data_IF_608454528388
#
_entry.id   IF_608454528388
#
_cell.length_a   1.000
_cell.length_b   1.000
_cell.length_c   1.000
_cell.angle_alpha   90.00
_cell.angle_beta   90.00
_cell.angle_gamma   90.00
#
_symmetry.space_group_name_H-M   'P 1'
#
loop_
_entity.id
_entity.type
_entity.pdbx_description
1 polymer ?
#
# COMPACT_ATOMS: atom_id res chain seq x y z
N UNK A 1 -18.28 -6.82 17.66
CA UNK A 1 -18.21 -6.40 15.68
C UNK A 1 -17.51 -5.54 15.88
N UNK A 2 -16.31 -5.16 15.06
CA UNK A 2 -14.95 -4.68 14.91
C UNK A 2 -15.45 -3.69 14.06
N UNK A 3 -15.45 -2.40 14.53
CA UNK A 3 -15.11 -1.16 13.79
C UNK A 3 -14.78 -0.85 12.85
N UNK A 4 -14.60 -1.88 12.02
CA UNK A 4 -13.80 -1.88 10.43
C UNK A 4 -14.15 -1.41 9.49
N UNK A 5 -15.18 -0.45 9.95
CA UNK A 5 -15.59 0.15 8.80
C UNK A 5 -15.47 2.29 8.95
N UNK A 6 -14.66 2.25 9.88
CA UNK A 6 -14.75 4.18 9.59
C UNK A 6 -13.57 4.47 9.13
N UNK A 7 -12.62 3.88 8.75
CA UNK A 7 -11.78 4.29 7.83
C UNK A 7 -11.88 4.18 6.35
N UNK A 8 -12.80 3.14 5.79
CA UNK A 8 -12.70 2.62 4.67
C UNK A 8 -13.84 3.72 4.16
N UNK A 9 -15.32 4.50 4.95
CA UNK A 9 -15.93 5.40 4.59
C UNK A 9 -15.53 6.42 5.04
N UNK A 10 -13.89 6.86 5.41
CA UNK A 10 -13.46 8.44 5.58
C UNK A 10 -14.01 9.43 4.69
N UNK A 11 -14.06 9.16 3.21
CA UNK A 11 -14.12 10.13 2.22
C UNK A 11 -15.60 10.41 2.58
N UNK A 12 -17.00 9.34 2.63
CA UNK A 12 -18.31 9.96 2.84
C UNK A 12 -18.56 10.63 4.01
N UNK A 13 -17.45 10.18 5.30
CA UNK A 13 -17.86 10.93 6.07
C UNK A 13 -17.73 12.14 6.89
N UNK A 14 -16.80 12.78 5.53
CA UNK A 14 -16.80 14.31 5.59
C UNK A 14 -17.81 15.28 5.67
N UNK A 15 -17.87 16.08 6.09
CA UNK A 15 -19.45 17.11 6.54
C UNK A 15 -19.82 17.96 4.80
N UNK A 16 -18.56 18.18 4.41
CA UNK A 16 -18.80 18.51 2.75
C UNK A 16 -18.82 17.49 1.75
N UNK A 17 -19.28 16.23 2.20
CA UNK A 17 -18.96 14.90 1.21
C UNK A 17 -19.90 15.34 0.24
N UNK A 18 -19.88 15.51 -1.11
CA UNK A 18 -21.00 15.09 -2.23
C UNK A 18 -20.32 14.31 -3.33
N UNK A 19 -21.09 13.60 -3.73
CA UNK A 19 -21.29 12.58 -4.72
C UNK A 19 -19.61 12.45 -5.64
N UNK A 20 -19.76 13.55 -6.43
CA UNK A 20 -18.34 13.70 -7.39
C UNK A 20 -17.40 14.14 -7.38
N UNK A 21 -17.19 14.32 -5.43
CA UNK A 21 -15.78 14.81 -4.83
C UNK A 21 -14.92 13.47 -5.20
N UNK A 22 -15.36 12.25 -4.88
CA UNK A 22 -14.28 11.19 -4.68
C UNK A 22 -13.61 10.90 -6.35
N UNK A 23 -14.72 11.08 -7.11
CA UNK A 23 -14.58 11.14 -8.89
C UNK A 23 -13.20 11.98 -8.76
N UNK A 24 -13.24 13.42 -8.87
CA UNK A 24 -12.62 14.50 -8.81
C UNK A 24 -11.38 14.53 -7.95
N UNK A 25 -11.46 13.62 -6.97
CA UNK A 25 -10.10 13.55 -5.93
C UNK A 25 -9.41 12.23 -6.66
N UNK A 26 -10.06 11.16 -7.50
CA UNK A 26 -9.02 10.04 -8.09
C UNK A 26 -8.28 10.78 -9.40
N UNK A 27 -9.44 11.44 -10.44
CA UNK A 27 -9.02 12.34 -11.24
C UNK A 27 -7.89 12.85 -11.17
N UNK A 28 -7.51 13.83 -10.51
CA UNK A 28 -6.71 15.34 -9.66
C UNK A 28 -5.50 13.99 -9.42
N UNK A 29 -5.27 13.10 -8.49
CA UNK A 29 -4.55 12.33 -8.55
C UNK A 29 -4.06 12.00 -9.62
N UNK A 30 -4.47 11.14 -10.58
CA UNK A 30 -3.84 10.53 -11.76
C UNK A 30 -3.66 11.64 -12.60
N UNK A 31 -4.26 12.88 -12.88
CA UNK A 31 -3.61 13.91 -13.44
C UNK A 31 -2.24 14.73 -12.94
N UNK A 32 -2.37 14.86 -11.58
CA UNK A 32 -1.04 15.55 -10.94
C UNK A 32 -0.43 14.63 -10.99
N UNK A 33 0.43 13.23 -10.75
CA UNK A 33 1.10 12.30 -11.17
C UNK A 33 1.47 12.35 -12.22
N UNK A 34 1.00 12.16 -13.76
CA UNK A 34 1.44 12.21 -14.80
C UNK A 34 1.46 13.46 -15.11
N UNK A 35 1.22 14.61 -14.63
CA UNK A 35 1.92 15.73 -14.91
C UNK A 35 3.30 16.58 -14.54
N UNK A 36 3.06 16.11 -13.17
CA UNK A 36 4.34 16.53 -12.61
C UNK A 36 5.68 15.36 -13.04
N UNK A 37 5.34 14.24 -13.47
CA UNK A 37 6.61 13.40 -13.83
C UNK A 37 6.86 13.86 -15.04
N UNK A 38 5.65 14.02 -15.90
CA UNK A 38 6.17 14.52 -17.35
C UNK A 38 7.32 15.72 -17.34
N UNK A 39 6.44 16.59 -16.47
CA UNK A 39 7.53 17.87 -16.01
C UNK A 39 8.91 17.60 -15.58
N UNK A 40 8.95 16.75 -14.62
CA UNK A 40 10.40 16.25 -13.90
C UNK A 40 11.17 15.82 -15.06
N UNK A 41 10.50 14.69 -15.97
CA UNK A 41 10.99 14.07 -17.02
C UNK A 41 11.64 14.98 -18.07
N UNK A 42 11.06 15.78 -18.57
CA UNK A 42 11.04 16.69 -20.02
C UNK A 42 11.83 17.71 -19.24
N UNK A 43 12.32 17.88 -18.19
CA UNK A 43 13.37 19.12 -17.54
C UNK A 43 14.21 18.58 -17.82
N UNK A 44 14.33 17.24 -17.15
CA UNK A 44 15.90 16.35 -17.18
C UNK A 44 16.23 16.29 -18.32
N UNK A 45 15.99 15.72 -19.36
CA UNK A 45 16.07 15.80 -20.66
C UNK A 45 16.57 17.11 -21.60
N UNK A 46 15.81 17.77 -21.16
CA UNK A 46 16.62 19.14 -21.88
C UNK A 46 17.89 19.78 -20.60
N UNK A 47 17.87 19.24 -19.73
CA UNK A 47 18.83 19.24 -19.25
C UNK A 47 20.06 18.21 -19.84
N UNK A 48 20.01 17.62 -20.40
CA UNK A 48 20.64 16.48 -21.17
C UNK A 48 21.39 15.35 -20.20
N UNK A 49 20.14 14.67 -19.56
CA UNK A 49 19.91 14.17 -18.65
C UNK A 49 19.51 12.53 -19.22
N UNK A 50 19.60 11.80 -19.59
CA UNK A 50 19.19 11.13 -20.03
C UNK A 50 18.47 9.74 -19.13
N UNK A 51 17.14 10.03 -18.46
CA UNK A 51 16.46 9.27 -17.73
C UNK A 51 15.79 7.63 -18.02
N UNK A 52 16.00 7.15 -19.22
CA UNK A 52 15.99 6.16 -19.70
C UNK A 52 16.98 5.01 -19.28
N UNK A 53 17.61 5.13 -18.62
CA UNK A 53 18.99 4.24 -18.18
C UNK A 53 19.56 4.33 -17.20
N UNK A 54 20.73 3.62 -16.86
CA UNK A 54 21.11 3.38 -15.66
C UNK A 54 20.87 4.25 -14.58
N UNK A 55 21.99 5.19 -13.98
CA UNK A 55 21.32 5.44 -12.36
C UNK A 55 20.73 6.89 -12.36
N UNK A 56 20.60 7.27 -13.78
CA UNK A 56 19.17 8.07 -13.84
C UNK A 56 17.78 7.99 -13.97
N UNK A 57 17.65 6.65 -14.82
CA UNK A 57 16.40 6.23 -14.40
C UNK A 57 16.10 6.03 -13.12
N UNK A 58 16.76 5.37 -12.16
CA UNK A 58 16.41 4.77 -10.95
C UNK A 58 16.23 6.12 -10.35
N UNK A 59 17.22 7.22 -10.33
CA UNK A 59 16.67 8.78 -9.37
C UNK A 59 15.40 9.29 -9.60
N UNK A 60 15.32 8.95 -11.30
CA UNK A 60 13.90 9.37 -11.68
C UNK A 60 12.71 8.94 -11.15
N UNK A 61 12.90 7.51 -10.82
CA UNK A 61 12.01 6.66 -10.26
C UNK A 61 11.78 6.45 -8.54
N UNK A 62 12.82 7.04 -8.02
CA UNK A 62 12.77 7.56 -6.90
C UNK A 62 11.86 8.70 -6.65
N UNK A 63 12.30 9.83 -8.00
CA UNK A 63 11.25 11.07 -7.42
C UNK A 63 10.03 10.80 -7.89
N UNK A 64 9.55 9.94 -8.45
CA UNK A 64 8.04 9.95 -9.27
C UNK A 64 7.43 9.28 -7.85
N UNK A 65 7.56 8.51 -6.93
CA UNK A 65 7.56 8.25 -5.89
C UNK A 65 6.88 9.38 -5.04
N UNK A 66 7.66 10.56 -4.71
CA UNK A 66 7.59 11.76 -4.04
C UNK A 66 6.49 12.77 -4.67
N UNK A 67 6.61 12.42 -5.80
CA UNK A 67 5.10 13.11 -7.13
C UNK A 67 4.27 12.50 -6.88
N UNK A 68 3.92 11.07 -7.02
CA UNK A 68 2.74 10.72 -6.32
C UNK A 68 2.42 11.15 -4.76
N UNK A 69 3.18 11.05 -4.07
CA UNK A 69 2.71 11.59 -2.73
C UNK A 69 2.40 12.75 -2.77
N UNK A 70 3.06 13.62 -3.69
CA UNK A 70 2.24 15.41 -3.20
C UNK A 70 1.29 15.31 -4.19
N UNK A 71 0.95 14.63 -5.00
CA UNK A 71 -0.14 14.41 -5.46
C UNK A 71 -1.32 13.99 -4.80
N UNK A 72 -1.34 13.12 -4.05
CA UNK A 72 -2.61 12.39 -3.33
C UNK A 72 -3.08 13.80 -2.13
N UNK A 73 -1.47 14.22 -1.38
CA UNK A 73 -1.81 15.34 -0.92
C UNK A 73 -2.69 16.81 -1.19
N UNK A 74 -1.84 17.10 -2.28
CA UNK A 74 -2.71 18.13 -2.63
C UNK A 74 -4.29 17.82 -3.66
N UNK A 75 -4.44 16.81 -4.20
CA UNK A 75 -6.12 15.85 -4.26
C UNK A 75 -6.80 16.07 -3.29
N UNK A 76 -6.56 15.57 -1.94
CA UNK A 76 -6.86 15.15 -0.33
C UNK A 76 -7.21 16.80 -0.28
N UNK A 77 -6.55 17.44 -0.20
CA UNK A 77 -6.11 19.15 0.60
C UNK A 77 -7.25 20.16 0.11
N UNK A 78 -6.65 19.91 -1.46
CA UNK A 78 -7.47 20.87 -2.07
C UNK A 78 -8.90 20.53 -2.73
N UNK A 79 -8.76 19.70 -3.50
CA UNK A 79 -10.11 19.07 -4.35
C UNK A 79 -11.23 18.04 -3.81
N UNK A 80 -10.77 17.36 -2.98
CA UNK A 80 -11.81 16.79 -1.92
C UNK A 80 -12.02 17.80 -0.48
N UNK A 81 -11.15 18.08 -0.27
CA UNK A 81 -11.14 19.29 0.82
C UNK A 81 -11.43 18.84 1.94
N UNK A 82 -10.62 17.46 2.48
CA UNK A 82 -10.59 16.91 3.39
C UNK A 82 -9.50 16.71 4.18
N UNK A 83 -9.05 16.46 5.72
CA UNK A 83 -8.02 16.33 6.16
C UNK A 83 -7.22 15.26 5.73
N UNK A 84 -6.20 15.51 5.50
CA UNK A 84 -4.91 14.80 5.19
C UNK A 84 -4.84 13.24 5.88
N UNK A 85 -4.79 12.90 7.43
CA UNK A 85 -4.70 12.36 8.03
C UNK A 85 -6.16 11.17 7.80
N UNK A 86 -6.82 11.58 6.75
CA UNK A 86 -7.96 10.97 6.91
C UNK A 86 -7.83 9.93 5.11
N UNK A 87 -6.72 10.05 5.07
CA UNK A 87 -6.12 9.20 3.86
C UNK A 87 -5.14 7.88 4.62
N UNK A 88 -4.46 8.22 5.73
CA UNK A 88 -3.28 7.87 6.44
C UNK A 88 -4.08 6.83 7.55
N UNK A 89 -5.60 7.01 8.42
CA UNK A 89 -5.72 6.44 9.25
C UNK A 89 -7.24 6.95 9.95
N UNK A 90 -8.09 6.17 10.79
CA UNK A 90 -8.97 6.50 10.79
C UNK A 90 -9.23 7.22 12.40
N UNK A 91 -10.36 7.43 12.99
CA UNK A 91 -10.17 8.47 14.71
C UNK A 91 -9.67 7.17 15.59
N UNK A 92 -9.82 5.95 15.63
CA UNK A 92 -8.81 4.71 16.19
C UNK A 92 -7.61 4.73 15.90
N UNK A 93 -7.28 4.88 15.25
CA UNK A 93 -5.88 4.42 14.20
C UNK A 93 -4.94 3.44 15.24
N UNK A 94 -3.67 3.14 14.57
CA UNK A 94 -3.14 2.17 15.37
C UNK A 94 -1.89 2.62 16.24
N UNK A 95 -1.10 2.03 17.18
CA UNK A 95 -0.10 2.52 18.21
C UNK A 95 0.74 2.78 16.66
N UNK A 96 1.67 3.70 17.54
CA UNK A 96 2.82 4.10 16.47
C UNK A 96 3.86 3.08 16.27
N UNK A 97 4.47 1.87 17.43
CA UNK A 97 4.83 0.45 17.04
C UNK A 97 4.75 -0.58 16.44
N UNK A 98 3.18 -0.46 16.41
CA UNK A 98 2.64 -1.63 15.56
C UNK A 98 3.08 -1.76 13.78
N UNK A 99 2.95 -0.26 13.14
CA UNK A 99 4.01 -0.69 11.62
C UNK A 99 4.96 -1.76 12.08
N UNK A 100 5.97 -0.93 12.87
CA UNK A 100 7.36 -1.24 12.66
C UNK A 100 7.23 -2.85 13.22
N UNK A 101 6.69 -3.36 13.82
CA UNK A 101 6.53 -4.57 14.42
C UNK A 101 5.62 -5.68 13.07
N UNK A 102 4.83 -4.86 12.49
CA UNK A 102 4.47 -5.55 11.24
C UNK A 102 4.92 -5.60 10.25
N UNK A 103 5.98 -4.80 9.62
CA UNK A 103 7.09 -4.87 8.78
C UNK A 103 7.93 -5.89 9.27
N UNK A 104 8.82 -5.58 10.53
CA UNK A 104 9.48 -7.12 11.15
C UNK A 104 8.70 -8.54 11.02
N UNK A 105 7.87 -8.66 11.36
CA UNK A 105 6.86 -9.87 11.43
C UNK A 105 6.98 -10.40 10.18
N UNK A 106 6.10 -9.23 9.41
CA UNK A 106 6.39 -9.79 7.45
C UNK A 106 7.37 -10.22 6.80
N UNK A 107 8.68 -9.06 7.12
CA UNK A 107 9.54 -9.34 6.61
C UNK A 107 9.96 -11.08 6.57
N UNK A 108 10.29 -11.30 8.19
CA UNK A 108 10.88 -12.45 8.71
C UNK A 108 10.03 -14.22 8.15
N UNK A 109 8.37 -13.59 7.81
CA UNK A 109 7.21 -14.95 7.07
C UNK A 109 7.46 -15.17 5.61
N UNK A 110 7.70 -13.77 5.08
CA UNK A 110 7.86 -13.94 3.42
C UNK A 110 9.55 -14.48 3.50
N UNK A 111 10.25 -13.95 4.26
CA UNK A 111 12.26 -14.74 3.93
C UNK A 111 12.12 -15.99 4.23
N UNK A 112 11.18 -16.42 5.27
CA UNK A 112 11.02 -17.51 5.63
C UNK A 112 10.15 -18.56 4.85
N UNK A 113 9.28 -18.35 4.40
CA UNK A 113 8.71 -18.99 3.00
C UNK A 113 9.09 -19.32 2.17
N UNK A 114 9.65 -18.02 1.15
CA UNK A 114 10.02 -17.51 0.16
C UNK A 114 11.32 -18.37 -0.10
N UNK A 115 12.59 -18.62 1.36
CA UNK A 115 13.71 -19.25 1.37
C UNK A 115 13.65 -20.47 1.38
N UNK A 116 12.58 -21.63 1.86
CA UNK A 116 12.15 -22.80 1.91
C UNK A 116 11.75 -22.47 0.23
N UNK A 117 10.83 -22.13 -0.03
CA UNK A 117 10.41 -22.17 -1.96
C UNK A 117 11.68 -22.60 -2.87
N UNK A 118 12.71 -21.50 -2.01
CA UNK A 118 13.76 -21.09 -3.08
C UNK A 118 14.91 -22.13 -2.95
N UNK A 119 15.18 -22.82 -1.53
CA UNK A 119 15.93 -24.16 -1.21
C UNK A 119 15.62 -25.37 -1.86
N UNK A 120 14.55 -25.58 -1.23
CA UNK A 120 13.41 -26.95 -1.71
C UNK A 120 13.01 -27.12 -2.92
N UNK A 121 12.68 -25.93 -3.57
CA UNK A 121 11.75 -25.84 -4.58
C UNK A 121 12.80 -25.70 -6.20
N UNK A 122 13.83 -24.63 -6.02
CA UNK A 122 14.84 -24.37 -6.53
C UNK A 122 16.05 -25.07 -6.85
N UNK A 123 16.17 -25.31 -5.62
CA UNK A 123 17.82 -25.47 -5.26
C UNK A 123 19.02 -24.61 -5.05
N UNK A 124 18.12 -23.68 -4.60
CA UNK A 124 19.04 -21.97 -4.29
C UNK A 124 19.53 -22.45 -2.80
N UNK A 125 20.80 -21.75 -2.56
CA UNK A 125 21.49 -21.74 -1.46
C UNK A 125 20.88 -20.98 -0.25
N UNK A 126 21.67 -20.97 1.27
CA UNK A 126 20.79 -20.41 1.97
C UNK A 126 21.36 -18.65 2.03
N UNK A 127 22.83 -18.39 1.75
CA UNK A 127 23.49 -17.31 1.39
C UNK A 127 22.44 -16.44 0.13
N UNK A 128 21.97 -17.10 -0.70
CA UNK A 128 20.88 -16.48 -1.87
C UNK A 128 19.41 -15.95 -1.10
N UNK A 129 19.31 -16.57 -0.45
CA UNK A 129 18.12 -15.68 0.37
C UNK A 129 18.09 -14.64 0.98
N UNK A 130 19.33 -13.96 1.24
CA UNK A 130 19.42 -12.88 1.66
C UNK A 130 19.86 -12.08 0.57
N UNK A 131 20.47 -12.38 -0.43
CA UNK A 131 21.58 -12.00 -1.28
C UNK A 131 22.65 -10.97 -0.55
N UNK A 132 23.25 -9.94 -1.34
CA UNK A 132 24.54 -9.29 -1.10
C UNK A 132 23.93 -7.68 -0.80
N UNK A 133 24.29 -7.47 0.80
CA UNK A 133 24.18 -5.74 0.87
C UNK A 133 24.68 -5.28 0.12
N UNK A 134 24.40 -4.29 -0.55
CA UNK A 134 24.76 -3.59 -1.43
C UNK A 134 25.25 -2.01 -0.44
N UNK A 135 25.95 -1.13 -1.21
CA UNK A 135 26.13 -0.25 -0.57
C UNK A 135 24.88 1.07 -0.60
N UNK A 136 23.84 0.90 -1.72
CA UNK A 136 22.92 1.60 -1.62
C UNK A 136 22.08 1.61 -1.00
N UNK A 137 21.67 0.28 -0.39
CA UNK A 137 20.67 -0.26 0.60
C UNK A 137 19.79 0.00 1.29
N UNK A 138 20.71 1.39 2.26
CA UNK A 138 20.42 1.95 3.29
C UNK A 138 18.86 3.13 2.24
N UNK A 139 19.44 4.00 1.25
CA UNK A 139 18.64 4.46 0.57
C UNK A 139 17.58 4.17 -0.13
N UNK A 140 17.79 2.61 -0.19
CA UNK A 140 16.54 1.59 -1.27
C UNK A 140 15.62 1.83 -0.49
N UNK A 141 15.94 1.54 1.16
CA UNK A 141 15.03 0.68 1.51
C UNK A 141 13.89 2.07 2.36
N UNK A 142 14.77 3.33 2.24
CA UNK A 142 13.64 4.53 2.35
C UNK A 142 12.85 5.26 1.55
N UNK A 143 13.20 4.36 0.27
CA UNK A 143 12.82 4.50 -1.31
C UNK A 143 11.38 3.46 -1.25
N UNK A 144 11.86 2.14 -0.82
CA UNK A 144 10.43 1.40 -0.76
C UNK A 144 9.77 1.56 0.29
N UNK A 145 9.80 1.99 1.67
CA UNK A 145 9.12 2.51 2.39
C UNK A 145 8.27 3.75 2.01
N UNK A 146 8.56 4.79 0.95
CA UNK A 146 8.29 5.58 0.48
C UNK A 146 7.36 5.02 -0.98
N UNK A 147 7.36 4.29 -1.10
CA UNK A 147 6.76 3.84 -2.50
C UNK A 147 5.20 2.97 -1.96
N UNK A 148 5.75 2.21 -0.90
CA UNK A 148 4.49 1.96 -0.36
C UNK A 148 3.56 2.36 -0.06
N UNK A 149 4.25 3.31 1.17
CA UNK A 149 3.33 4.68 1.16
C UNK A 149 2.31 5.16 0.09
N UNK A 150 3.22 5.68 -0.97
CA UNK A 150 2.61 6.71 -2.12
C UNK A 150 1.23 5.78 -2.59
N UNK A 151 1.68 4.61 -2.72
CA UNK A 151 0.89 3.24 -3.30
C UNK A 151 -0.09 3.05 -2.38
N UNK A 152 0.01 3.07 -1.32
CA UNK A 152 -1.25 2.93 0.08
C UNK A 152 -1.82 3.97 0.08
N UNK A 153 -1.37 5.04 0.53
CA UNK A 153 -2.25 6.36 0.27
C UNK A 153 -3.36 6.59 -1.21
N UNK A 154 -2.65 6.38 -2.20
CA UNK A 154 -3.48 6.37 -3.50
C UNK A 154 -4.47 5.46 -3.88
N UNK A 155 -3.76 4.35 -3.26
CA UNK A 155 -5.01 3.16 -3.25
C UNK A 155 -6.28 2.51 -2.21
N UNK A 156 -5.70 2.85 -1.56
CA UNK A 156 -6.72 2.67 -0.09
C UNK A 156 -6.42 3.92 0.47
N UNK A 157 -6.16 4.90 0.12
CA UNK A 157 -6.62 6.32 1.34
C UNK A 157 -7.45 6.99 -0.26
N UNK A 158 -7.42 6.76 -1.52
CA UNK A 158 -8.11 7.63 -2.56
C UNK A 158 -9.47 6.21 -3.18
N UNK A 159 -9.07 5.30 -4.15
CA UNK A 159 -9.72 4.96 -4.86
C UNK A 159 -10.40 4.17 -3.41
N UNK A 160 -9.97 3.22 -2.86
CA UNK A 160 -10.85 2.74 -1.68
C UNK A 160 -11.99 3.26 -1.02
N UNK A 161 -11.24 4.12 -0.50
CA UNK A 161 -12.61 5.05 -0.01
C UNK A 161 -13.48 5.77 -0.95
N UNK A 162 -13.13 6.07 -2.10
CA UNK A 162 -13.85 6.58 -2.94
C UNK A 162 -15.21 5.48 -3.52
N UNK A 163 -14.12 4.67 -3.93
CA UNK A 163 -15.46 3.40 -3.96
C UNK A 163 -16.29 2.61 -3.01
N UNK A 164 -15.82 2.78 -1.97
CA UNK A 164 -16.25 2.22 -0.60
C UNK A 164 -17.54 3.10 -0.58
N UNK A 165 -17.19 4.79 -0.77
CA UNK A 165 -18.36 5.81 -0.30
C UNK A 165 -19.59 5.89 -1.64
N UNK A 166 -19.17 5.48 -2.74
CA UNK A 166 -20.42 5.60 -3.47
C UNK A 166 -21.36 4.03 -3.68
N UNK A 167 -20.29 2.84 -3.36
CA UNK A 167 -20.91 1.43 -3.34
C UNK A 167 -21.77 1.28 -1.77
N UNK A 168 -21.20 2.06 -1.21
CA UNK A 168 -21.35 1.61 1.04
C UNK A 168 -21.35 0.71 1.00
N UNK A 169 -20.39 -0.28 0.15
CA UNK A 169 -19.88 -1.57 0.65
C UNK A 169 -18.37 -1.57 0.81
N UNK A 170 -17.83 -1.77 1.80
CA UNK A 170 -16.31 -1.76 1.86
C UNK A 170 -15.33 -3.17 1.31
N UNK A 171 -16.19 -4.73 0.88
CA UNK A 171 -15.37 -5.10 -0.06
C UNK A 171 -15.98 -5.19 -1.71
N UNK A 172 -16.75 -4.46 -1.89
CA UNK A 172 -17.28 -4.16 -3.26
C UNK A 172 -15.99 -3.02 -3.91
N UNK A 173 -15.78 -1.86 -2.33
CA UNK A 173 -14.94 -0.97 -2.99
C UNK A 173 -13.75 -1.64 -3.54
N UNK A 174 -13.37 -2.45 -2.39
CA UNK A 174 -11.96 -3.00 -2.30
C UNK A 174 -11.48 -3.76 -3.81
N UNK A 175 -12.41 -4.69 -4.10
CA UNK A 175 -13.00 -5.05 -5.35
C UNK A 175 -12.09 -4.51 -6.87
N UNK A 176 -13.03 -2.89 -6.75
CA UNK A 176 -13.07 -1.91 -7.81
C UNK A 176 -11.81 -1.19 -7.23
N UNK A 177 -11.15 -1.28 -6.26
CA UNK A 177 -9.35 -0.21 -6.08
C UNK A 177 -8.65 -1.26 -6.42
N UNK A 178 -8.69 -2.42 -6.65
CA UNK A 178 -7.74 -3.68 -6.94
C UNK A 178 -7.74 -3.23 -8.38
N UNK A 179 -8.62 -3.18 -9.66
CA UNK A 179 -8.73 -3.09 -10.67
C UNK A 179 -7.65 -2.00 -11.26
N UNK A 180 -7.81 -0.72 -10.36
CA UNK A 180 -6.45 0.15 -11.27
C UNK A 180 -5.09 -0.14 -10.74
N UNK A 181 -5.27 -0.35 -9.45
CA UNK A 181 -3.78 -1.21 -8.51
C UNK A 181 -3.09 -2.06 -9.34
N UNK A 182 -3.87 -3.02 -10.11
CA UNK A 182 -3.37 -3.89 -11.17
C UNK A 182 -2.78 -2.94 -12.29
N UNK A 183 -3.93 -1.87 -12.86
CA UNK A 183 -3.55 -1.53 -14.04
C UNK A 183 -1.79 -0.92 -14.26
N UNK A 184 -1.97 -0.44 -12.62
CA UNK A 184 -0.51 0.24 -12.94
C UNK A 184 0.66 -0.67 -12.37
N UNK A 185 -0.03 -2.13 -12.56
CA UNK A 185 1.54 -2.71 -12.64
C UNK A 185 1.88 -3.30 -14.00
N UNK A 186 2.68 -3.45 -14.92
CA UNK A 186 2.76 -3.47 -16.18
C UNK A 186 3.09 -4.94 -16.12
N UNK A 187 3.76 -5.37 -14.83
CA UNK A 187 4.56 -6.88 -14.66
C UNK A 187 3.10 -7.93 -14.62
N UNK A 188 1.94 -7.58 -13.96
CA UNK A 188 0.26 -8.45 -14.54
C UNK A 188 -0.34 -8.81 -15.37
N UNK A 189 0.90 -7.96 -16.61
CA UNK A 189 0.09 -8.27 -17.99
C UNK A 189 0.84 -9.60 -18.34
N UNK A 190 1.56 -9.96 -18.13
CA UNK A 190 2.70 -11.14 -18.54
C UNK A 190 1.47 -12.67 -18.50
N UNK A 191 0.69 -12.44 -17.93
CA UNK A 191 -0.31 -13.86 -17.59
C UNK A 191 -1.49 -13.86 -16.82
N UNK A 192 -2.37 -14.73 -16.80
CA UNK A 192 -3.42 -14.82 -15.67
C UNK A 192 -3.10 -14.81 -14.57
N UNK A 193 -2.08 -15.38 -14.45
CA UNK A 193 -1.34 -16.16 -12.96
C UNK A 193 -0.72 -14.51 -12.20
N UNK A 194 -0.31 -13.89 -13.11
CA UNK A 194 0.56 -12.52 -12.92
C UNK A 194 -0.46 -11.31 -12.19
N UNK A 195 -1.81 -11.34 -13.01
CA UNK A 195 -2.58 -10.50 -12.86
C UNK A 195 -3.85 -11.43 -11.65
N UNK A 196 -3.71 -12.47 -11.24
CA UNK A 196 -4.64 -12.94 -10.06
C UNK A 196 -3.90 -12.57 -9.31
N UNK A 197 -2.21 -12.37 -8.89
CA UNK A 197 -1.21 -12.36 -7.99
C UNK A 197 -1.15 -10.94 -7.42
N UNK A 198 -1.09 -9.88 -8.79
CA UNK A 198 -1.43 -8.82 -7.65
C UNK A 198 -3.08 -8.19 -7.41
N UNK A 199 -3.81 -8.76 -8.06
CA UNK A 199 -5.30 -8.60 -7.85
C UNK A 199 -5.25 -9.03 -6.17
N UNK A 200 -4.69 -10.05 -5.68
CA UNK A 200 -5.15 -10.84 -4.55
C UNK A 200 -4.19 -9.61 -3.88
N UNK A 201 -3.22 -9.65 -3.88
CA UNK A 201 -2.59 -8.46 -2.82
C UNK A 201 -3.10 -7.23 -2.81
N UNK A 202 -3.50 -6.58 -3.92
CA UNK A 202 -4.25 -5.17 -3.39
C UNK A 202 -5.43 -5.53 -2.70
N UNK A 203 -6.12 -7.01 -2.69
CA UNK A 203 -7.39 -7.30 -1.54
C UNK A 203 -7.01 -7.55 -0.46
N UNK A 204 -5.79 -7.82 -0.54
CA UNK A 204 -4.59 -8.55 1.37
C UNK A 204 -4.50 -6.97 1.79
N UNK A 205 -3.86 -6.14 0.80
CA UNK A 205 -3.57 -4.84 1.38
C UNK A 205 -4.74 -4.22 1.97
N UNK A 206 -6.01 -4.30 1.27
CA UNK A 206 -7.57 -3.74 2.20
C UNK A 206 -7.95 -4.38 2.94
N UNK A 207 -7.72 -5.69 3.22
CA UNK A 207 -8.25 -6.05 4.40
C UNK A 207 -6.77 -5.79 5.56
N UNK A 208 -6.04 -5.64 5.70
CA UNK A 208 -4.78 -4.88 6.46
C UNK A 208 -5.63 -3.61 6.95
N UNK A 209 -5.50 -3.11 5.75
CA UNK A 209 -6.50 -1.48 5.85
C UNK A 209 -7.52 -1.67 6.99
N UNK A 210 -8.65 -2.81 6.72
CA UNK A 210 -9.92 -2.52 6.90
C UNK A 210 -9.23 -3.28 8.30
N UNK A 211 -8.53 -4.39 8.80
CA UNK A 211 -8.39 -4.73 10.07
C UNK A 211 -7.68 -4.17 10.77
N UNK A 212 -7.04 -2.65 10.69
CA UNK A 212 -6.31 -2.22 11.82
C UNK A 212 -6.79 -0.50 11.69
N UNK A 213 -7.77 -0.51 10.93
CA UNK A 213 -8.06 1.16 10.51
C UNK A 213 -7.69 2.14 10.42
N UNK A 214 -6.52 1.66 9.26
CA UNK A 214 -5.04 2.51 8.90
C UNK A 214 -4.36 2.13 8.03
N UNK A 215 -3.64 2.81 6.99
CA UNK A 215 -2.88 2.41 5.80
C UNK A 215 -1.51 1.81 6.42
N UNK A 216 -1.37 2.44 7.91
CA UNK A 216 0.27 1.99 8.39
C UNK A 216 1.26 0.70 7.99
N UNK A 217 0.12 -0.22 8.48
CA UNK A 217 -0.08 -1.92 8.90
C UNK A 217 -0.07 -2.29 6.87
N UNK A 218 -0.73 -1.95 6.18
CA UNK A 218 -0.45 -2.33 4.95
C UNK A 218 0.96 -1.97 4.82
N UNK A 219 1.04 -0.44 3.91
CA UNK A 219 2.24 0.10 4.11
C UNK A 219 3.23 -0.91 4.54
N UNK A 220 3.47 -0.95 6.13
CA UNK A 220 4.59 -1.86 6.45
C UNK A 220 4.71 -3.26 6.21
N UNK A 221 3.54 -4.00 5.60
CA UNK A 221 3.52 -5.39 5.10
C UNK A 221 4.42 -5.32 3.48
N UNK A 222 3.50 -4.01 3.19
CA UNK A 222 4.10 -4.03 1.17
C UNK A 222 5.36 -3.74 1.26
N UNK A 223 5.83 -2.81 1.74
CA UNK A 223 7.05 -2.59 2.44
C UNK A 223 8.10 -3.48 2.67
N UNK A 224 7.70 -4.48 3.52
CA UNK A 224 8.29 -5.88 3.90
C UNK A 224 9.03 -6.84 2.50
N UNK A 225 7.30 -7.08 1.47
CA UNK A 225 7.53 -7.57 0.36
C UNK A 225 8.47 -7.10 -0.17
N UNK A 226 8.49 -5.43 -1.10
CA UNK A 226 9.22 -5.11 -1.50
C UNK A 226 10.64 -5.00 -1.50
N UNK A 227 11.08 -5.00 0.20
CA UNK A 227 12.45 -5.02 0.63
C UNK A 227 12.77 -6.41 0.60
N UNK A 228 12.05 -7.59 0.95
CA UNK A 228 12.85 -8.77 0.10
C UNK A 228 13.22 -9.41 -1.25
N UNK A 229 12.06 -8.31 -2.36
CA UNK A 229 12.35 -8.95 -3.54
C UNK A 229 13.73 -7.78 -4.15
N UNK A 230 13.76 -6.70 -3.02
CA UNK A 230 15.03 -5.69 -3.79
C UNK A 230 16.22 -6.77 -2.94
N UNK A 231 16.30 -7.46 -1.77
CA UNK A 231 17.85 -7.77 -1.27
C UNK A 231 17.94 -9.58 -1.58
N UNK A 232 16.93 -10.27 -2.17
CA UNK A 232 17.04 -11.64 -2.51
C UNK A 232 17.84 -11.73 -3.78
N UNK A 233 18.85 -12.84 -3.44
CA UNK A 233 19.37 -13.48 -5.37
C UNK A 233 19.02 -14.89 -4.99
N UNK A 234 17.87 -15.56 -5.07
CA UNK A 234 17.04 -16.75 -5.54
C UNK A 234 16.99 -17.66 -6.51
N UNK A 235 17.04 -16.55 -7.25
CA UNK A 235 16.92 -16.96 -8.92
C UNK A 235 15.70 -17.89 -9.55
N UNK A 236 14.67 -17.89 -8.55
CA UNK A 236 13.32 -18.18 -8.32
C UNK A 236 13.02 -17.78 -9.87
N UNK A 237 12.95 -18.93 -10.95
CA UNK A 237 11.83 -18.02 -12.16
C UNK A 237 10.35 -17.70 -12.11
N UNK A 238 10.38 -16.70 -12.86
CA UNK A 238 9.44 -16.21 -13.13
C UNK A 238 7.90 -17.03 -13.66
N UNK A 239 7.66 -17.65 -13.15
CA UNK A 239 6.53 -19.03 -13.33
C UNK A 239 5.20 -18.78 -12.66
N UNK A 240 4.33 -19.19 -13.09
CA UNK A 240 3.24 -19.93 -12.19
C UNK A 240 3.58 -20.30 -10.90
N UNK A 241 4.22 -20.78 -10.62
CA UNK A 241 4.21 -21.47 -9.44
C UNK A 241 4.91 -20.54 -8.14
N UNK A 242 6.20 -20.21 -8.66
CA UNK A 242 6.45 -19.16 -7.88
C UNK A 242 5.69 -17.35 -7.29
N UNK A 243 4.66 -17.44 -8.51
CA UNK A 243 4.01 -16.28 -7.89
C UNK A 243 2.53 -17.00 -6.97
N UNK A 244 2.24 -18.30 -7.28
CA UNK A 244 1.47 -18.28 -6.31
C UNK A 244 1.89 -18.86 -4.67
N UNK A 245 3.57 -19.25 -4.68
CA UNK A 245 4.30 -18.96 -3.40
C UNK A 245 4.31 -17.27 -3.05
N UNK A 246 4.62 -16.86 -4.22
CA UNK A 246 4.83 -15.35 -3.11
C UNK A 246 3.70 -15.02 -2.75
N UNK A 247 2.16 -14.95 -3.47
CA UNK A 247 1.18 -14.75 -2.68
C UNK A 247 0.71 -15.25 -2.03
N UNK A 248 1.12 -16.87 -1.21
CA UNK A 248 1.49 -17.58 0.25
C UNK A 248 2.32 -16.70 0.76
N UNK A 249 3.06 -16.56 0.53
CA UNK A 249 3.99 -16.11 1.56
C UNK A 249 3.39 -14.29 1.63
N UNK A 250 2.87 -13.66 1.50
CA UNK A 250 2.35 -12.56 1.40
C UNK A 250 0.64 -12.61 2.16
N UNK A 251 0.26 -13.70 2.01
CA UNK A 251 -0.87 -14.12 2.80
C UNK A 251 -0.98 -14.73 4.12
N UNK A 252 0.63 -15.30 4.22
CA UNK A 252 0.40 -16.00 5.39
C UNK A 252 1.22 -14.94 6.83
N UNK A 253 1.80 -13.97 5.75
CA UNK A 253 2.63 -12.65 6.83
C UNK A 253 1.28 -11.55 6.92
N UNK A 254 0.51 -11.85 6.18
CA UNK A 254 -0.81 -10.51 6.76
C UNK A 254 -1.27 -11.57 7.86
N UNK A 255 -2.04 -12.68 7.31
CA UNK A 255 -2.13 -13.20 8.60
C UNK A 255 -1.63 -13.54 9.94
N UNK A 256 -0.76 -13.69 9.59
CA UNK A 256 0.51 -13.83 11.24
C UNK A 256 0.63 -12.25 12.03
N UNK A 257 0.52 -11.26 11.08
CA UNK A 257 0.31 -9.66 11.65
C UNK A 257 -1.06 -9.39 12.20
N UNK A 258 -2.18 -10.10 11.34
CA UNK A 258 -3.60 -10.13 12.27
C UNK A 258 -3.59 -10.79 13.45
N UNK A 259 -3.24 -11.99 13.74
CA UNK A 259 -3.36 -13.07 14.55
C UNK A 259 -2.35 -11.82 15.53
N UNK A 260 -1.32 -11.93 15.62
CA UNK A 260 -0.43 -10.96 16.97
C UNK A 260 -0.31 -9.72 17.44
N UNK A 261 -0.89 -8.91 16.26
CA UNK A 261 -0.56 -7.39 16.56
C UNK A 261 -1.86 -6.80 16.78
N UNK A 262 -1.84 -6.53 18.32
CA UNK A 262 -3.15 -5.44 18.32
C UNK A 262 -4.11 -4.40 17.33
N UNK A 263 -5.11 -5.18 17.39
CA UNK A 263 -5.94 -3.89 16.51
C UNK A 263 -6.45 -2.74 16.83
N UNK A 264 -6.48 -1.31 16.53
CA UNK A 264 -7.17 -0.53 16.82
C UNK A 264 -8.49 -0.68 18.22
N UNK A 265 -8.33 -0.56 19.23
CA UNK A 265 -9.81 -0.34 20.22
C UNK A 265 -10.46 -0.01 19.86
N UNK A 266 -11.82 -0.33 19.81
CA UNK A 266 -12.59 -0.01 19.44
C UNK A 266 -13.00 0.80 20.48
N UNK A 267 -13.52 1.77 20.10
CA UNK A 267 -13.56 2.86 21.40
C UNK A 267 -15.13 2.63 21.67
N UNK A 268 -15.41 1.88 22.57
CA UNK A 268 -17.08 1.98 22.93
C UNK A 268 -16.73 3.28 23.78
N UNK A 269 -16.70 4.25 23.39
CA UNK A 269 -17.35 5.71 24.30
C UNK A 269 -17.95 5.25 24.56
N UNK A 270 -18.75 4.40 26.38
CA UNK A 270 -19.42 5.13 27.21
C UNK A 270 -20.09 6.52 26.71
N UNK A 271 -21.42 6.46 26.17
CA UNK A 271 -22.06 7.89 26.12
C UNK A 271 -21.85 7.83 28.04
N UNK A 272 -21.66 9.35 28.53
CA UNK A 272 -22.04 9.06 29.73
C UNK A 272 -23.86 9.47 29.82
N UNK A 273 -24.43 8.16 30.71
CA UNK A 273 -25.84 8.57 30.79
C UNK A 273 -26.09 9.72 31.10
N UNK A 274 -27.38 10.63 30.44
CA UNK A 274 -27.69 12.08 30.55
C UNK A 274 -27.79 12.05 32.06
N UNK A 275 -26.95 13.34 32.70
CA UNK A 275 -27.12 13.56 34.32
C UNK A 275 -28.68 13.93 34.43
N UNK A 276 -29.56 13.31 34.72
CA UNK A 276 -30.83 13.46 35.35
C UNK A 276 -31.06 14.70 35.93
N UNK A 277 -32.25 15.78 35.09
CA UNK A 277 -32.06 16.77 35.44
C UNK A 277 -33.15 16.26 37.22
N UNK A 278 -33.12 16.72 37.99
CA UNK A 278 -33.47 16.79 39.34
C UNK A 278 -33.95 17.88 39.32
N UNK A 279 -35.71 17.84 39.08
CA UNK A 279 -36.21 18.86 39.37
C UNK A 279 -36.21 19.40 41.02
#
# INVERSE_FOLDING_TARGET
MLHAGEYAFASRNQPNYAWWRPLAEIVAVAVLTVAFVAVIGVSLEAAGVDTSSGAADKYFGYGSVVVEILAVLLAVRFIARRPVASVLTGRTGTKPWVPFAAYALAFVVIAAVMGVVGVVGYGASWDQVIGDIRSDLPLELVVIVLAALAEEMAFRGVFFQAFTAWTRHPAVGAVLAAIPFVAMHPQAYGSPVAFAHYFLDALLYALLVWAFNSIWVAVAVHAAWNTFGSIQALGIPNSAASMVAAFAAAAAASAVVIAVLPRAASSHARTPAPRGVVR
#
